data_IF_722291117448
#
_entry.id   IF_722291117448
#
_cell.length_a   1.000
_cell.length_b   1.000
_cell.length_c   1.000
_cell.angle_alpha   90.00
_cell.angle_beta   90.00
_cell.angle_gamma   90.00
#
_symmetry.space_group_name_H-M   'P 1'
#
loop_
_entity.id
_entity.type
_entity.pdbx_description
1 polymer ?
#
# COMPACT_ATOMS: atom_id res chain seq x y z
N UNK A 1 17.45 15.84 -8.27
CA UNK A 1 16.53 14.75 -7.92
C UNK A 1 17.51 13.40 -8.46
N UNK A 2 17.59 11.88 -7.89
CA UNK A 2 18.44 11.19 -8.74
C UNK A 2 17.52 10.20 -9.36
N UNK A 3 15.79 10.29 -9.04
CA UNK A 3 15.15 9.95 -10.65
C UNK A 3 15.38 10.80 -11.94
N UNK A 4 15.44 11.84 -11.87
CA UNK A 4 15.99 12.73 -13.44
C UNK A 4 17.11 11.98 -13.85
N UNK A 5 17.18 12.64 -15.36
CA UNK A 5 18.55 12.05 -16.22
C UNK A 5 19.31 12.69 -15.99
N UNK A 6 19.78 13.63 -14.85
CA UNK A 6 20.52 14.52 -14.60
C UNK A 6 20.80 14.97 -12.98
N UNK A 7 21.96 14.97 -12.60
CA UNK A 7 22.23 15.03 -11.02
C UNK A 7 23.01 16.15 -10.79
N UNK A 8 23.09 16.55 -9.63
CA UNK A 8 24.11 17.98 -9.09
C UNK A 8 25.10 16.95 -8.31
N UNK A 9 26.51 17.10 -8.50
CA UNK A 9 27.41 16.69 -7.82
C UNK A 9 27.82 17.65 -6.53
N UNK A 10 28.34 17.36 -5.52
CA UNK A 10 28.66 18.14 -4.54
C UNK A 10 29.22 19.75 -4.75
N UNK A 11 30.08 19.49 -5.76
CA UNK A 11 30.63 20.78 -6.73
C UNK A 11 29.60 21.29 -7.44
N UNK A 12 28.34 20.80 -7.49
CA UNK A 12 27.67 21.72 -8.20
C UNK A 12 27.42 21.96 -9.18
N UNK A 13 27.88 21.11 -9.94
CA UNK A 13 27.67 21.03 -11.37
C UNK A 13 26.66 19.83 -11.99
N UNK A 14 25.99 20.20 -12.87
CA UNK A 14 25.05 18.95 -13.49
C UNK A 14 25.85 18.20 -14.28
N UNK A 15 25.73 16.97 -13.58
CA UNK A 15 26.22 15.57 -14.53
C UNK A 15 25.64 14.88 -14.82
N UNK A 16 25.57 13.69 -16.21
CA UNK A 16 24.38 12.66 -16.15
C UNK A 16 24.71 12.04 -15.22
N UNK A 17 23.20 11.65 -14.78
CA UNK A 17 23.12 10.44 -13.64
C UNK A 17 23.57 9.33 -14.16
N UNK A 18 24.64 8.69 -13.15
CA UNK A 18 25.39 7.22 -13.36
C UNK A 18 24.60 5.83 -13.27
N UNK A 19 23.53 6.44 -12.39
CA UNK A 19 22.33 5.07 -12.46
C UNK A 19 21.29 5.08 -13.61
N UNK A 20 21.84 3.59 -14.00
CA UNK A 20 21.17 3.04 -15.02
C UNK A 20 19.54 3.36 -14.91
N UNK A 21 18.77 2.80 -16.25
CA UNK A 21 17.69 3.21 -16.23
C UNK A 21 16.86 2.20 -15.44
N UNK A 22 16.97 1.26 -15.44
CA UNK A 22 16.69 -0.05 -14.23
C UNK A 22 17.04 0.12 -13.00
N UNK A 23 18.03 0.95 -12.51
CA UNK A 23 18.33 1.44 -11.07
C UNK A 23 17.44 2.64 -10.28
N UNK A 24 16.82 3.70 -11.83
CA UNK A 24 15.93 4.47 -11.63
C UNK A 24 14.60 4.04 -11.33
N UNK A 25 14.23 3.00 -12.17
CA UNK A 25 12.88 2.32 -12.44
C UNK A 25 12.27 1.86 -10.77
N UNK A 26 13.80 0.73 -10.15
CA UNK A 26 13.50 0.92 -8.55
C UNK A 26 13.14 1.78 -7.60
N UNK A 27 13.90 2.62 -7.97
CA UNK A 27 13.52 4.05 -7.05
C UNK A 27 12.20 4.22 -7.01
N UNK A 28 11.62 4.49 -8.75
CA UNK A 28 10.36 4.89 -8.63
C UNK A 28 9.13 3.79 -8.25
N UNK A 29 10.16 2.30 -7.80
CA UNK A 29 8.68 1.62 -7.53
C UNK A 29 9.04 1.78 -6.32
N UNK A 30 9.87 1.66 -5.45
CA UNK A 30 9.78 2.01 -4.08
C UNK A 30 8.93 2.99 -3.75
N UNK A 31 8.99 4.62 -4.46
CA UNK A 31 8.18 5.74 -3.93
C UNK A 31 6.85 5.25 -4.07
N UNK A 32 6.33 4.41 -5.42
CA UNK A 32 5.08 3.81 -5.66
C UNK A 32 4.46 3.17 -5.27
N UNK A 33 5.34 2.32 -4.31
CA UNK A 33 4.67 1.21 -3.44
C UNK A 33 4.60 2.16 -1.67
N UNK A 34 5.41 2.64 -1.85
CA UNK A 34 5.12 3.56 0.09
C UNK A 34 3.88 4.95 -0.05
N UNK A 35 3.25 5.07 -1.53
CA UNK A 35 2.46 6.07 -2.21
C UNK A 35 1.19 5.41 -2.15
N UNK A 36 1.11 4.35 -2.79
CA UNK A 36 0.19 3.23 -2.66
C UNK A 36 -0.99 3.07 -1.09
N UNK A 37 -0.76 3.12 -0.24
CA UNK A 37 -1.59 2.75 0.28
C UNK A 37 -2.13 3.97 0.84
N UNK A 38 -1.41 4.77 1.31
CA UNK A 38 -1.73 6.79 1.01
C UNK A 38 -2.74 6.68 0.25
N UNK A 39 -2.76 6.89 -0.74
CA UNK A 39 -4.04 7.27 -1.79
C UNK A 39 -4.87 6.46 -1.87
N UNK A 40 -4.95 4.79 -1.54
CA UNK A 40 -5.87 4.34 -1.78
C UNK A 40 -6.57 4.91 -0.31
N UNK A 41 -6.47 4.74 0.56
CA UNK A 41 -6.89 5.61 1.74
C UNK A 41 -7.78 6.46 1.42
N UNK A 42 -7.42 7.61 1.07
CA UNK A 42 -7.60 8.96 0.91
C UNK A 42 -8.56 8.62 0.19
N UNK A 43 -8.81 8.02 -1.36
CA UNK A 43 -9.42 7.75 -2.49
C UNK A 43 -10.80 6.99 -1.77
N UNK A 44 -10.91 6.12 -0.77
CA UNK A 44 -11.81 5.78 -0.47
C UNK A 44 -12.95 6.74 0.63
N UNK A 45 -11.87 7.08 1.38
CA UNK A 45 -12.72 8.81 2.27
C UNK A 45 -13.60 9.92 1.27
N UNK A 46 -12.36 10.17 0.50
CA UNK A 46 -12.89 10.83 -0.56
C UNK A 46 -13.97 10.64 -1.57
N UNK A 47 -14.07 9.65 -1.74
CA UNK A 47 -15.47 8.67 -2.38
C UNK A 47 -16.50 8.57 -1.40
N UNK A 48 -16.02 8.36 -0.02
CA UNK A 48 -17.66 8.00 1.07
C UNK A 48 -17.87 9.54 1.37
N UNK A 49 -17.31 10.67 1.80
CA UNK A 49 -17.74 12.18 1.95
C UNK A 49 -17.86 13.10 1.00
N UNK A 50 -17.24 12.94 -0.02
CA UNK A 50 -17.30 13.74 -1.25
C UNK A 50 -18.06 13.51 -2.89
N UNK A 51 -18.18 12.37 -2.68
CA UNK A 51 -19.00 11.75 -3.87
C UNK A 51 -20.16 11.43 -3.94
N UNK A 52 -21.04 11.80 -5.15
CA UNK A 52 -22.40 11.46 -5.55
C UNK A 52 -22.67 10.03 -5.62
N UNK A 53 -21.61 9.43 -6.37
CA UNK A 53 -21.54 7.81 -6.73
C UNK A 53 -20.64 6.61 -6.00
N UNK A 54 -21.29 7.04 -4.71
CA UNK A 54 -20.20 6.19 -4.59
C UNK A 54 -19.69 4.76 -4.19
N UNK A 55 -20.65 4.20 -3.98
CA UNK A 55 -20.90 2.82 -4.64
C UNK A 55 -19.77 2.42 -6.33
N UNK A 56 -19.96 3.14 -6.94
CA UNK A 56 -19.25 3.09 -8.15
C UNK A 56 -17.98 3.45 -8.03
N UNK A 57 -17.49 4.37 -7.16
CA UNK A 57 -16.49 5.03 -6.68
C UNK A 57 -15.67 4.13 -6.15
N UNK A 58 -16.35 3.37 -5.00
CA UNK A 58 -15.69 2.08 -4.01
C UNK A 58 -15.33 1.31 -4.83
N UNK A 59 -15.99 0.64 -6.23
CA UNK A 59 -15.80 -0.26 -6.84
C UNK A 59 -14.66 0.00 -7.73
N UNK A 60 -14.64 1.39 -8.03
CA UNK A 60 -13.09 1.80 -9.06
C UNK A 60 -11.74 1.79 -8.22
N UNK A 61 -11.75 2.27 -7.20
CA UNK A 61 -10.04 1.76 -6.23
C UNK A 61 -10.58 0.42 -5.61
N UNK A 62 -11.61 -0.32 -5.57
CA UNK A 62 -10.85 -1.74 -5.39
C UNK A 62 -10.56 -2.55 -6.24
N UNK A 63 -10.90 -2.06 -7.63
CA UNK A 63 -10.67 -2.55 -8.87
C UNK A 63 -9.07 -2.20 -9.09
N UNK A 64 -8.68 -1.35 -8.65
CA UNK A 64 -7.19 -1.17 -8.79
C UNK A 64 -6.12 -1.81 -8.34
N UNK A 65 -6.87 -2.61 -6.96
CA UNK A 65 -5.97 -3.26 -6.01
C UNK A 65 -6.29 -4.73 -6.62
N UNK A 66 -7.76 -5.25 -7.23
CA UNK A 66 -7.77 -6.38 -7.39
C UNK A 66 -7.39 -6.72 -8.92
N UNK A 67 -7.82 -6.05 -9.94
CA UNK A 67 -7.31 -6.28 -11.37
C UNK A 67 -6.29 -6.89 -11.81
N UNK A 68 -4.88 -6.49 -10.61
CA UNK A 68 -3.59 -6.98 -11.00
C UNK A 68 -3.58 -8.32 -10.75
N UNK A 69 -4.17 -8.98 -9.77
CA UNK A 69 -3.79 -10.38 -9.15
C UNK A 69 -5.04 -10.95 -10.18
N UNK A 70 -6.00 -10.82 -10.47
CA UNK A 70 -7.23 -11.33 -11.25
C UNK A 70 -6.35 -11.79 -12.55
N UNK A 71 -5.96 -10.77 -13.03
CA UNK A 71 -5.01 -10.83 -14.60
C UNK A 71 -3.97 -11.63 -14.69
N UNK A 72 -3.23 -12.12 -13.08
CA UNK A 72 -2.33 -13.21 -13.06
C UNK A 72 -2.86 -14.72 -12.74
N UNK A 73 -3.85 -14.52 -12.01
CA UNK A 73 -4.16 -15.82 -12.01
C UNK A 73 -4.96 -16.34 -13.44
N UNK A 74 -5.84 -15.58 -14.25
CA UNK A 74 -5.98 -15.88 -15.56
C UNK A 74 -5.13 -16.44 -16.26
N UNK A 75 -3.94 -15.49 -16.04
CA UNK A 75 -2.42 -15.86 -17.30
C UNK A 75 -2.27 -17.28 -16.65
N UNK A 76 -1.58 -17.66 -15.44
CA UNK A 76 -1.85 -18.83 -14.56
C UNK A 76 -2.35 -19.58 -15.06
N UNK A 77 -3.50 -19.85 -15.22
CA UNK A 77 -4.84 -20.59 -15.78
C UNK A 77 -4.83 -20.70 -17.41
N UNK A 78 -4.31 -19.92 -18.45
CA UNK A 78 -4.35 -20.06 -19.52
C UNK A 78 -2.57 -20.86 -19.56
N UNK A 79 -1.68 -20.55 -19.31
CA UNK A 79 -0.42 -20.91 -19.28
C UNK A 79 0.16 -22.37 -18.98
N UNK A 80 -0.97 -23.28 -19.12
CA UNK A 80 -0.51 -24.42 -18.68
C UNK A 80 0.67 -24.71 -19.15
N UNK A 81 1.38 -25.13 -17.95
CA UNK A 81 2.89 -25.99 -18.61
C UNK A 81 2.55 -27.46 -18.81
N UNK A 82 3.16 -27.94 -19.86
CA UNK A 82 3.41 -29.10 -20.57
C UNK A 82 2.93 -30.19 -19.83
N UNK A 83 4.13 -30.28 -19.04
CA UNK A 83 4.30 -31.46 -18.09
C UNK A 83 3.77 -31.67 -16.54
N UNK A 84 2.57 -30.66 -16.54
CA UNK A 84 1.97 -31.08 -15.25
C UNK A 84 0.15 -31.44 -15.78
N UNK A 85 0.09 -33.02 -14.89
CA UNK A 85 -1.45 -33.57 -14.39
C UNK A 85 -2.52 -32.34 -14.55
N UNK A 86 -3.82 -31.90 -15.17
CA UNK A 86 -4.44 -31.27 -15.15
C UNK A 86 -5.11 -31.17 -13.41
N UNK A 87 -5.23 -32.49 -13.03
CA UNK A 87 -5.77 -31.85 -11.28
C UNK A 87 -5.06 -31.59 -10.59
N UNK A 88 -3.43 -31.80 -11.08
CA UNK A 88 -2.75 -30.93 -10.04
C UNK A 88 -2.36 -29.27 -10.00
N UNK A 89 -2.70 -29.15 -11.43
CA UNK A 89 -2.39 -27.84 -12.03
C UNK A 89 -3.48 -26.88 -11.29
N UNK A 90 -5.34 -27.92 -11.62
CA UNK A 90 -6.04 -26.95 -11.19
C UNK A 90 -6.03 -26.74 -9.30
N UNK A 91 -5.29 -27.69 -8.60
CA UNK A 91 -5.58 -27.71 -6.98
C UNK A 91 -3.88 -26.76 -6.80
N UNK A 92 -2.79 -26.52 -7.41
CA UNK A 92 -1.95 -25.64 -7.57
C UNK A 92 -2.34 -23.70 -7.69
N UNK A 93 -3.54 -23.77 -8.72
CA UNK A 93 -4.42 -22.71 -9.31
C UNK A 93 -5.17 -22.44 -8.05
N UNK A 94 -5.86 -23.25 -7.22
CA UNK A 94 -6.89 -22.87 -6.35
C UNK A 94 -6.15 -22.45 -4.68
N UNK A 95 -4.84 -23.16 -5.05
CA UNK A 95 -4.05 -22.91 -3.60
C UNK A 95 -3.73 -21.63 -4.01
N UNK A 96 -2.87 -21.05 -4.66
CA UNK A 96 -2.58 -19.99 -5.05
C UNK A 96 -3.48 -18.52 -4.95
N UNK A 97 -4.29 -18.78 -5.48
CA UNK A 97 -5.91 -18.47 -6.03
C UNK A 97 -6.13 -17.89 -4.22
N UNK A 98 -6.37 -19.04 -3.13
CA UNK A 98 -7.17 -18.70 -1.65
C UNK A 98 -5.64 -17.76 -1.01
N UNK A 99 -4.45 -17.82 -1.54
CA UNK A 99 -3.38 -17.34 -0.62
C UNK A 99 -3.71 -16.05 -1.28
N UNK A 100 -3.50 -15.64 -2.75
CA UNK A 100 -3.73 -14.01 -3.34
C UNK A 100 -5.26 -13.80 -2.60
N UNK A 101 -5.94 -13.83 -2.63
CA UNK A 101 -7.44 -13.68 -1.89
C UNK A 101 -6.99 -13.17 -0.11
N UNK A 102 -6.22 -13.76 0.31
CA UNK A 102 -5.96 -13.88 1.72
C UNK A 102 -5.11 -12.74 2.02
N UNK A 103 -4.10 -12.29 0.95
CA UNK A 103 -3.06 -11.50 0.94
C UNK A 103 -3.79 -9.94 0.72
N UNK A 104 -5.06 -10.14 -0.08
CA UNK A 104 -5.64 -9.07 -0.72
C UNK A 104 -6.34 -8.70 0.30
N UNK A 105 -7.01 -9.25 1.12
CA UNK A 105 -8.29 -9.28 2.44
C UNK A 105 -6.98 -8.14 3.69
N UNK A 106 -6.32 -9.45 4.18
CA UNK A 106 -5.00 -8.80 4.91
C UNK A 106 -4.52 -6.86 3.94
N UNK A 107 -4.07 -7.02 2.94
CA UNK A 107 -3.81 -5.18 2.42
C UNK A 107 -5.12 -4.45 2.78
N UNK A 108 -6.27 -4.76 2.67
CA UNK A 108 -7.00 -4.15 3.03
C UNK A 108 -7.48 -3.75 4.29
N UNK A 109 -7.35 -4.74 4.96
CA UNK A 109 -7.34 -4.70 6.58
C UNK A 109 -6.73 -3.73 7.46
N UNK A 110 -4.95 -3.81 6.83
CA UNK A 110 -3.98 -3.26 7.61
C UNK A 110 -4.16 -2.36 6.52
N UNK A 111 -4.79 -1.39 5.21
CA UNK A 111 -4.67 -0.52 4.69
C UNK A 111 -4.36 0.90 5.68
N UNK A 112 -5.16 1.27 6.71
CA UNK A 112 -5.10 2.60 7.45
C UNK A 112 -3.97 2.26 8.18
N UNK A 113 -2.97 1.41 8.92
CA UNK A 113 -2.28 1.20 9.38
C UNK A 113 -0.62 1.59 8.35
N UNK A 114 -0.67 1.08 7.33
CA UNK A 114 0.26 0.70 6.69
C UNK A 114 0.27 2.37 5.66
N UNK A 115 -0.88 2.66 5.06
CA UNK A 115 -0.92 4.20 4.94
C UNK A 115 -0.73 5.33 6.15
N UNK A 116 -0.68 5.35 7.45
CA UNK A 116 -0.40 5.83 8.69
C UNK A 116 1.19 6.04 8.83
N UNK A 117 1.84 4.75 8.28
CA UNK A 117 2.98 4.77 8.59
C UNK A 117 3.96 4.73 8.00
N UNK A 118 3.39 4.71 6.25
CA UNK A 118 3.89 4.96 5.23
C UNK A 118 4.04 7.37 5.12
N UNK A 119 2.43 7.77 5.37
CA UNK A 119 2.91 8.86 5.38
C UNK A 119 3.57 9.60 6.73
N UNK A 120 3.77 9.06 7.99
CA UNK A 120 4.95 9.17 8.98
C UNK A 120 6.33 9.19 8.41
N UNK A 121 6.70 8.29 7.63
CA UNK A 121 7.89 7.70 7.11
C UNK A 121 8.41 8.68 5.60
N UNK A 122 7.59 9.28 4.77
CA UNK A 122 7.39 10.01 3.72
C UNK A 122 7.69 11.52 4.46
N UNK A 123 6.94 11.74 5.08
CA UNK A 123 7.07 12.91 6.22
C UNK A 123 8.38 13.41 6.66
N UNK A 124 8.71 12.65 7.36
CA UNK A 124 10.03 12.62 8.04
C UNK A 124 11.17 12.46 7.04
N UNK A 125 11.19 11.65 5.92
CA UNK A 125 12.19 11.53 4.42
C UNK A 125 11.98 13.00 4.51
N UNK A 126 10.97 14.09 3.84
CA UNK A 126 11.13 14.97 3.04
C UNK A 126 11.65 16.16 4.37
N UNK A 127 11.43 15.95 5.52
CA UNK A 127 12.17 17.01 6.22
C UNK A 127 13.19 16.96 6.77
N UNK A 128 13.87 15.60 6.98
CA UNK A 128 15.23 15.18 6.56
C UNK A 128 15.89 15.80 5.91
N UNK A 129 15.20 15.42 4.19
CA UNK A 129 15.85 16.26 2.83
C UNK A 129 15.82 17.85 2.72
N UNK A 130 14.37 18.43 3.13
CA UNK A 130 14.42 19.23 2.37
C UNK A 130 14.66 20.70 3.64
N UNK A 131 14.79 19.77 5.02
CA UNK A 131 15.35 20.97 6.13
C UNK A 131 16.72 20.79 6.76
N UNK A 132 16.63 19.64 7.35
CA UNK A 132 17.79 19.15 8.50
C UNK A 132 19.23 18.67 7.87
N UNK A 133 18.67 17.67 6.53
CA UNK A 133 19.96 17.12 5.67
C UNK A 133 21.09 16.58 6.78
N UNK A 134 19.92 15.91 7.82
CA UNK A 134 21.16 14.89 8.38
C UNK A 134 20.59 13.21 8.94
N UNK A 135 21.31 12.50 8.45
CA UNK A 135 20.80 11.31 8.69
C UNK A 135 20.53 10.54 7.21
N UNK A 136 20.72 10.87 6.21
CA UNK A 136 20.19 10.67 4.99
C UNK A 136 19.80 9.35 4.58
N UNK A 137 21.59 9.08 4.93
CA UNK A 137 22.10 7.37 4.61
C UNK A 137 21.72 6.32 5.60
N UNK A 138 21.24 6.63 6.64
CA UNK A 138 20.92 5.57 7.64
C UNK A 138 20.10 4.67 6.85
N UNK A 139 20.88 3.48 6.95
CA UNK A 139 20.55 2.21 6.43
C UNK A 139 19.49 1.67 7.58
N UNK A 140 18.50 1.13 7.84
CA UNK A 140 18.25 0.70 8.96
C UNK A 140 17.47 -0.85 8.26
N UNK A 141 18.04 -1.89 8.11
CA UNK A 141 17.45 -2.93 7.65
C UNK A 141 16.31 -3.25 8.40
N UNK A 142 15.10 -3.60 7.41
CA UNK A 142 13.91 -3.94 7.93
C UNK A 142 13.31 -4.84 9.31
N UNK A 143 14.65 -5.74 9.07
CA UNK A 143 14.31 -6.75 10.08
C UNK A 143 15.00 -6.11 11.46
N UNK A 144 15.52 -5.31 11.34
CA UNK A 144 16.34 -4.34 12.64
C UNK A 144 14.85 -3.58 13.29
N UNK A 145 14.15 -2.94 12.48
CA UNK A 145 13.35 -2.26 12.95
C UNK A 145 11.91 -3.16 13.42
N UNK A 146 11.49 -4.30 13.33
CA UNK A 146 10.98 -4.99 13.59
C UNK A 146 10.98 -5.79 15.03
N UNK A 147 12.43 -5.74 14.79
CA UNK A 147 13.36 -6.68 16.57
C UNK A 147 13.43 -5.28 17.65
N UNK A 148 12.91 -3.99 17.02
CA UNK A 148 13.60 -2.61 17.72
C UNK A 148 12.69 -2.10 18.64
N UNK A 149 11.20 -2.34 18.05
CA UNK A 149 10.33 -1.89 19.16
C UNK A 149 9.56 -3.25 19.55
N UNK A 150 10.01 -3.64 20.84
CA UNK A 150 9.24 -4.12 21.76
C UNK A 150 8.52 -5.66 21.48
N UNK A 151 9.42 -6.80 21.28
CA UNK A 151 8.62 -7.97 21.40
C UNK A 151 7.39 -8.88 21.91
N UNK A 152 6.64 -7.63 22.10
CA UNK A 152 5.40 -8.25 22.83
C UNK A 152 4.15 -8.37 21.83
N UNK A 153 2.97 -9.34 21.63
CA UNK A 153 1.98 -9.12 21.19
C UNK A 153 1.27 -7.76 21.45
N UNK A 154 1.20 -7.36 22.90
CA UNK A 154 0.31 -6.58 23.34
C UNK A 154 1.24 -5.11 22.64
N UNK A 155 2.26 -4.71 21.98
CA UNK A 155 2.60 -3.68 21.97
C UNK A 155 2.15 -3.89 19.98
N UNK A 156 2.12 -5.02 19.56
CA UNK A 156 1.80 -4.93 17.69
C UNK A 156 0.46 -4.61 18.22
N UNK A 157 -0.47 -4.87 18.98
CA UNK A 157 -1.71 -4.88 19.04
C UNK A 157 -1.86 -3.12 19.41
N UNK A 158 -1.30 -2.56 20.17
CA UNK A 158 -1.44 -1.22 20.08
C UNK A 158 -0.96 -0.32 18.98
N UNK A 159 0.45 -0.69 18.38
CA UNK A 159 0.37 -0.10 16.90
C UNK A 159 -0.48 -0.15 15.65
N UNK A 160 -1.04 -1.37 15.66
CA UNK A 160 -2.34 -1.52 14.82
C UNK A 160 -3.61 -0.84 15.26
N UNK A 161 -3.94 -0.26 16.60
CA UNK A 161 -5.28 0.52 16.95
C UNK A 161 -5.52 1.84 16.23
N UNK A 162 -4.47 2.35 15.37
CA UNK A 162 -5.13 3.09 14.41
C UNK A 162 -6.45 2.64 13.16
N UNK A 163 -5.94 1.59 12.72
CA UNK A 163 -6.90 0.81 12.10
C UNK A 163 -8.51 1.00 12.73
N UNK A 164 -8.69 0.43 13.57
CA UNK A 164 -10.14 0.77 14.41
C UNK A 164 -10.22 1.97 14.81
N UNK A 165 -9.16 2.79 15.62
CA UNK A 165 -9.59 4.20 15.61
C UNK A 165 -9.80 4.98 14.43
N UNK A 166 -9.24 4.91 12.84
CA UNK A 166 -9.69 5.60 12.00
C UNK A 166 -11.42 5.22 11.35
N UNK A 167 -11.45 3.78 11.46
CA UNK A 167 -12.33 3.31 11.18
C UNK A 167 -14.04 3.40 12.29
N UNK A 168 -13.47 3.58 13.56
CA UNK A 168 -14.46 4.30 14.31
C UNK A 168 -15.20 6.26 14.31
N UNK A 169 -13.95 7.07 13.68
CA UNK A 169 -13.89 8.12 13.69
C UNK A 169 -14.89 8.24 12.40
N UNK A 170 -14.39 7.59 11.12
CA UNK A 170 -14.57 7.68 9.61
C UNK A 170 -16.48 7.32 9.82
N UNK A 171 -16.59 6.09 10.61
CA UNK A 171 -18.13 5.46 11.26
C UNK A 171 -19.02 6.69 11.21
N UNK A 172 -18.51 7.64 12.61
CA UNK A 172 -19.16 8.64 13.19
C UNK A 172 -18.87 9.44 12.40
N UNK A 173 -18.22 9.86 11.80
CA UNK A 173 -18.44 10.98 10.63
C UNK A 173 -19.57 10.65 9.51
N UNK A 174 -19.48 9.45 9.02
CA UNK A 174 -20.53 9.13 7.94
C UNK A 174 -21.97 9.15 8.52
N UNK A 175 -22.14 8.59 9.82
CA UNK A 175 -23.04 8.37 10.89
C UNK A 175 -23.89 9.90 10.89
N UNK A 176 -22.90 11.05 10.90
CA UNK A 176 -23.26 12.38 11.13
C UNK A 176 -23.27 12.81 9.58
N UNK A 177 -23.01 12.76 9.09
CA UNK A 177 -22.95 13.53 7.54
C UNK A 177 -23.73 13.13 6.44
N UNK A 178 -23.66 11.24 6.24
CA UNK A 178 -24.63 10.96 4.99
C UNK A 178 -24.57 9.87 5.69
N UNK A 179 -25.60 9.11 6.41
CA UNK A 179 -25.57 7.97 6.70
C UNK A 179 -26.41 6.79 6.01
N UNK A 180 -26.20 7.55 5.14
CA UNK A 180 -27.01 6.06 3.75
C UNK A 180 -25.52 5.77 3.05
N UNK A 181 -24.35 6.16 3.43
CA UNK A 181 -23.24 6.07 2.71
C UNK A 181 -22.78 4.61 3.57
N UNK A 182 -23.09 4.63 4.87
CA UNK A 182 -22.77 3.62 5.90
C UNK A 182 -22.43 2.21 5.91
N UNK A 183 -23.59 2.17 5.14
CA UNK A 183 -23.95 0.59 4.35
C UNK A 183 -22.73 0.34 3.21
N UNK A 184 -22.61 1.13 2.71
CA UNK A 184 -21.51 0.97 1.79
C UNK A 184 -20.20 1.20 1.89
N UNK A 185 -19.79 2.01 3.08
CA UNK A 185 -18.07 1.66 3.95
C UNK A 185 -18.39 0.66 5.02
N UNK A 186 -19.59 0.22 5.55
CA UNK A 186 -19.47 -1.21 6.44
C UNK A 186 -18.29 -2.13 5.94
N UNK A 187 -18.20 -2.75 4.96
CA UNK A 187 -17.31 -3.79 5.03
C UNK A 187 -15.70 -2.80 5.23
N UNK A 188 -15.35 -2.48 4.18
CA UNK A 188 -14.15 -1.85 4.70
C UNK A 188 -14.03 -1.72 6.20
N UNK A 189 -15.37 -0.65 6.87
CA UNK A 189 -15.22 0.14 8.16
C UNK A 189 -14.69 -1.08 9.09
N UNK A 190 -15.64 -2.22 9.39
CA UNK A 190 -15.14 -3.47 10.34
C UNK A 190 -14.03 -4.25 9.84
N UNK A 191 -13.80 -4.42 8.34
CA UNK A 191 -12.04 -5.04 8.36
C UNK A 191 -10.82 -3.69 9.02
N UNK A 192 -10.81 -2.51 8.90
CA UNK A 192 -10.51 -2.03 9.51
C UNK A 192 -10.06 -1.90 11.23
#
# INVERSE_FOLDING_TARGET
>A
SWLLPWVRTPDGQRVRNPLSALSRWKILDNLRRSLVPVALLVLLLLGWFAMAQVAAWTVAVLAVVFVPPLLAVQLDLFQKPRDVLLGQHVRAALRSSGEQAGRLLLTLAWLPHEALYSMDAILRTLWRMMLTRRMLLQWNPSQTVERGDGDTLAGSFKSMAIGPALALLAALALLLLRPGVLLLAAPMLLLW
#
